data_IF_806602688731
#
_entry.id   IF_806602688731
#
_cell.length_a   1.000
_cell.length_b   1.000
_cell.length_c   1.000
_cell.angle_alpha   90.00
_cell.angle_beta   90.00
_cell.angle_gamma   90.00
#
_symmetry.space_group_name_H-M   'P 1'
#
loop_
_entity.id
_entity.type
_entity.pdbx_description
1 polymer ?
#
# COMPACT_ATOMS: atom_id res chain seq x y z
N UNK A 1 65.46 25.58 -15.99
CA UNK A 1 63.62 26.19 -16.40
C UNK A 1 63.12 24.80 -16.74
N UNK A 2 62.18 24.22 -16.78
CA UNK A 2 61.25 22.94 -16.78
C UNK A 2 61.32 22.24 -15.38
N UNK A 3 59.81 22.62 -15.19
CA UNK A 3 59.25 21.67 -13.51
C UNK A 3 58.65 21.07 -14.51
N UNK A 4 59.22 19.41 -14.51
CA UNK A 4 57.95 18.83 -14.70
C UNK A 4 57.72 17.64 -13.38
N UNK A 5 56.77 17.51 -12.75
CA UNK A 5 55.60 16.88 -12.05
C UNK A 5 55.83 15.79 -12.28
N UNK A 6 55.89 14.29 -11.93
CA UNK A 6 55.95 12.97 -12.51
C UNK A 6 54.00 12.94 -11.74
N UNK A 7 53.14 12.13 -12.87
CA UNK A 7 51.96 12.04 -11.89
C UNK A 7 52.36 10.49 -11.20
N UNK A 8 51.96 9.72 -10.28
CA UNK A 8 51.78 8.88 -9.72
C UNK A 8 50.29 8.32 -10.18
N UNK A 9 50.06 7.73 -11.03
CA UNK A 9 48.68 7.12 -11.13
C UNK A 9 47.77 6.31 -9.99
N UNK A 10 47.03 6.88 -9.45
CA UNK A 10 46.32 6.26 -8.22
C UNK A 10 45.21 6.02 -8.79
N UNK A 11 44.58 4.23 -8.47
CA UNK A 11 43.79 4.26 -9.49
C UNK A 11 42.24 4.15 -8.36
N UNK A 12 41.57 4.73 -8.43
CA UNK A 12 40.54 4.82 -7.56
C UNK A 12 39.45 3.84 -8.15
N UNK A 13 39.40 3.18 -7.40
CA UNK A 13 38.25 1.93 -7.49
C UNK A 13 36.64 2.47 -6.96
N UNK A 14 36.07 2.89 -7.98
CA UNK A 14 34.64 3.39 -7.53
C UNK A 14 34.01 2.27 -6.93
N UNK A 15 33.35 2.80 -5.56
CA UNK A 15 33.01 1.33 -4.78
C UNK A 15 31.13 1.95 -5.63
N UNK A 16 30.34 0.60 -5.28
CA UNK A 16 29.18 0.42 -6.34
C UNK A 16 28.04 1.61 -5.87
N UNK A 17 27.31 2.20 -6.31
CA UNK A 17 25.98 2.78 -5.33
C UNK A 17 25.03 1.53 -4.77
N UNK A 18 25.16 1.50 -3.93
CA UNK A 18 24.09 0.79 -3.34
C UNK A 18 22.38 1.59 -3.74
N UNK A 19 21.69 0.33 -3.96
CA UNK A 19 20.24 1.21 -4.44
C UNK A 19 19.84 1.58 -3.29
N UNK A 20 19.09 2.72 -3.56
CA UNK A 20 18.40 3.93 -2.74
C UNK A 20 16.74 2.82 -2.55
N UNK A 21 16.90 1.61 -1.54
CA UNK A 21 15.67 0.84 -1.44
C UNK A 21 14.79 1.53 -0.10
N UNK A 22 15.23 2.38 1.05
CA UNK A 22 15.07 2.86 2.54
C UNK A 22 14.15 2.68 2.90
N UNK A 23 13.53 4.22 1.95
CA UNK A 23 12.03 4.88 2.60
C UNK A 23 10.69 3.98 2.66
N UNK A 24 10.69 2.96 2.48
CA UNK A 24 8.67 2.10 2.66
C UNK A 24 9.19 1.50 3.81
N UNK A 25 10.51 0.99 4.26
CA UNK A 25 10.77 0.25 5.33
C UNK A 25 10.83 0.93 6.49
N UNK A 26 11.54 1.60 6.45
CA UNK A 26 11.53 2.75 7.76
C UNK A 26 10.59 3.36 8.14
N UNK A 27 9.56 4.06 7.14
CA UNK A 27 8.46 4.50 7.66
C UNK A 27 7.30 3.12 7.81
N UNK A 28 7.81 1.69 7.88
CA UNK A 28 6.89 0.85 8.44
C UNK A 28 7.71 0.70 10.02
N UNK A 29 9.04 0.25 10.25
CA UNK A 29 9.70 0.91 11.57
C UNK A 29 9.12 1.08 12.39
N UNK A 30 8.92 2.75 12.24
CA UNK A 30 9.05 4.03 12.88
C UNK A 30 7.70 3.81 13.76
N UNK A 31 6.23 2.80 12.81
CA UNK A 31 5.37 3.20 13.08
C UNK A 31 4.93 2.11 13.75
N UNK A 32 6.00 0.78 13.75
CA UNK A 32 5.57 -0.27 14.64
C UNK A 32 6.36 0.26 15.98
N UNK A 33 7.69 0.98 16.30
CA UNK A 33 8.55 0.99 17.39
C UNK A 33 7.01 2.19 18.03
N UNK A 34 6.58 2.97 16.90
CA UNK A 34 5.71 3.97 18.18
C UNK A 34 4.68 2.99 18.19
N UNK A 35 4.22 2.63 18.04
CA UNK A 35 2.61 1.65 18.59
C UNK A 35 3.15 0.41 19.54
N UNK A 36 3.96 -0.27 19.28
CA UNK A 36 4.44 -1.12 20.59
C UNK A 36 4.32 -0.51 21.87
N UNK A 37 3.80 -1.03 22.71
CA UNK A 37 4.29 -1.37 23.82
C UNK A 37 5.60 -1.31 24.41
N UNK A 38 5.77 -1.06 25.73
CA UNK A 38 7.11 -1.67 26.16
C UNK A 38 7.30 -3.37 25.77
N UNK A 39 8.46 -3.72 25.01
CA UNK A 39 8.60 -4.97 24.89
C UNK A 39 8.99 -5.98 26.55
N UNK A 40 8.15 -6.80 26.29
CA UNK A 40 8.24 -8.23 27.59
C UNK A 40 9.43 -8.94 26.86
N UNK A 41 9.47 -9.29 25.91
CA UNK A 41 11.03 -10.13 24.80
C UNK A 41 11.27 -9.50 23.56
N UNK A 42 12.80 -9.22 23.34
CA UNK A 42 13.38 -9.28 22.35
C UNK A 42 13.75 -10.27 22.38
N UNK A 43 13.54 -10.55 20.25
CA UNK A 43 14.26 -11.61 19.51
C UNK A 43 15.48 -11.17 18.49
N UNK A 44 16.36 -12.10 18.67
CA UNK A 44 17.32 -11.86 17.19
C UNK A 44 17.15 -13.11 16.37
N UNK A 45 17.16 -12.99 15.08
CA UNK A 45 17.36 -14.45 14.56
C UNK A 45 18.63 -14.78 13.83
N UNK A 46 18.74 -16.33 14.23
CA UNK A 46 20.00 -17.02 14.57
C UNK A 46 19.69 -17.92 14.25
N UNK A 47 21.07 -19.39 13.53
CA UNK A 47 20.55 -20.40 13.07
C UNK A 47 19.46 -20.87 12.63
N UNK A 48 18.72 -19.94 11.77
CA UNK A 48 17.44 -20.31 11.01
C UNK A 48 16.12 -19.67 11.61
N UNK A 49 16.10 -19.81 13.25
CA UNK A 49 15.05 -19.74 14.17
C UNK A 49 15.16 -18.35 15.03
N UNK A 50 14.48 -17.99 15.63
CA UNK A 50 14.44 -16.94 16.55
C UNK A 50 14.42 -17.13 17.92
N UNK A 51 15.61 -16.46 18.50
CA UNK A 51 16.08 -16.63 19.59
C UNK A 51 15.79 -15.67 20.98
N UNK A 52 15.41 -16.02 21.84
CA UNK A 52 15.48 -14.39 23.16
C UNK A 52 16.64 -13.56 23.35
N UNK A 53 16.47 -12.68 23.56
CA UNK A 53 17.55 -11.78 24.02
C UNK A 53 17.40 -11.96 25.70
N UNK A 54 18.29 -12.30 26.43
CA UNK A 54 18.21 -12.83 27.57
C UNK A 54 19.19 -11.82 28.47
N UNK A 55 19.02 -11.82 29.69
CA UNK A 55 19.83 -11.19 30.85
C UNK A 55 19.74 -9.53 30.55
N UNK A 56 21.00 -8.94 31.01
CA UNK A 56 21.53 -7.22 31.25
C UNK A 56 21.03 -7.08 29.90
N UNK A 57 21.65 -7.59 28.56
CA UNK A 57 20.92 -6.83 27.34
C UNK A 57 19.23 -6.87 27.10
N UNK A 58 18.50 -7.62 27.40
CA UNK A 58 17.06 -7.31 27.51
C UNK A 58 16.54 -6.22 28.57
N UNK A 59 17.51 -5.98 29.08
CA UNK A 59 16.78 -5.19 30.43
C UNK A 59 17.30 -3.60 30.23
N UNK A 60 19.03 -3.37 29.31
CA UNK A 60 19.16 -2.21 28.60
C UNK A 60 18.46 -1.82 27.56
N UNK A 61 17.83 -3.04 26.15
CA UNK A 61 17.14 -2.93 25.27
C UNK A 61 15.68 -1.77 25.76
N UNK A 62 15.15 -2.88 26.38
CA UNK A 62 13.73 -2.60 27.86
C UNK A 62 13.79 -0.92 27.69
N UNK A 63 14.97 -0.37 28.39
CA UNK A 63 14.61 0.89 29.04
C UNK A 63 15.32 2.13 28.02
N UNK A 64 16.02 1.61 27.21
CA UNK A 64 16.14 2.21 25.55
C UNK A 64 14.95 2.65 25.33
N UNK A 65 14.18 1.40 25.12
CA UNK A 65 12.67 1.19 24.31
C UNK A 65 11.45 2.32 25.14
N UNK A 66 11.64 2.39 26.39
CA UNK A 66 11.14 3.45 27.20
C UNK A 66 11.26 4.51 26.86
N UNK A 67 12.72 5.32 27.30
CA UNK A 67 13.47 6.15 26.91
C UNK A 67 13.24 6.77 25.37
N UNK A 68 12.03 5.77 24.27
CA UNK A 68 11.99 5.99 22.94
C UNK A 68 13.32 6.15 22.40
N UNK A 69 14.47 5.75 22.56
CA UNK A 69 15.39 5.72 21.73
C UNK A 69 15.68 4.94 20.56
N UNK A 70 15.39 5.44 19.53
CA UNK A 70 15.35 4.56 18.25
C UNK A 70 16.84 3.70 18.06
N UNK A 71 17.67 3.24 18.50
CA UNK A 71 18.74 2.27 18.59
C UNK A 71 19.48 2.57 20.01
N UNK A 72 19.49 1.33 20.62
CA UNK A 72 20.45 0.92 21.65
C UNK A 72 21.56 -0.33 21.52
N UNK A 73 22.89 0.06 22.39
CA UNK A 73 23.92 -0.31 22.39
C UNK A 73 23.81 -1.57 23.14
N UNK A 74 23.96 -2.79 23.18
CA UNK A 74 24.21 -3.43 24.29
C UNK A 74 25.01 -5.04 24.03
N UNK A 75 25.22 -5.72 25.05
CA UNK A 75 26.79 -6.88 24.92
C UNK A 75 25.66 -8.42 25.45
N UNK A 76 25.52 -8.82 24.12
CA UNK A 76 25.41 -10.36 23.76
C UNK A 76 26.33 -11.18 24.05
N UNK A 77 25.84 -12.40 24.80
CA UNK A 77 27.04 -13.53 24.73
C UNK A 77 28.82 -13.16 24.54
N UNK A 78 29.15 -12.25 25.31
CA UNK A 78 30.42 -11.59 25.26
C UNK A 78 30.63 -10.42 24.21
N UNK A 79 29.87 -10.39 23.23
CA UNK A 79 29.89 -9.43 21.52
C UNK A 79 29.48 -8.60 22.12
N UNK A 80 29.44 -7.15 21.43
CA UNK A 80 28.71 -5.76 21.75
C UNK A 80 28.21 -5.82 20.62
N UNK A 81 26.99 -5.19 20.50
CA UNK A 81 26.08 -5.01 19.12
C UNK A 81 25.17 -3.58 19.46
N UNK A 82 25.03 -3.22 18.29
CA UNK A 82 24.00 -2.28 18.02
C UNK A 82 22.76 -3.02 17.34
N UNK A 83 21.36 -1.97 18.04
CA UNK A 83 20.08 -2.70 17.99
C UNK A 83 19.07 -1.39 16.98
N UNK A 84 19.30 -1.99 16.38
CA UNK A 84 18.11 -1.15 15.62
C UNK A 84 16.75 -0.91 15.02
N UNK A 85 15.31 -0.29 16.35
CA UNK A 85 14.57 -0.91 16.30
C UNK A 85 13.25 -0.20 14.77
N UNK A 86 14.08 0.82 14.68
CA UNK A 86 13.23 1.12 12.90
C UNK A 86 13.53 0.11 11.87
N UNK A 87 14.79 0.09 11.88
CA UNK A 87 15.12 -1.23 11.18
C UNK A 87 14.96 -2.83 11.00
N UNK A 88 14.59 -2.80 12.24
CA UNK A 88 14.42 -4.48 12.84
C UNK A 88 15.36 -5.24 12.69
N UNK A 89 16.68 -4.73 13.06
CA UNK A 89 17.84 -5.39 12.79
C UNK A 89 18.69 -5.11 14.91
N UNK A 90 19.62 -6.07 14.62
CA UNK A 90 20.98 -6.34 15.31
C UNK A 90 21.80 -6.27 14.70
N UNK A 91 23.42 -5.38 14.58
CA UNK A 91 24.32 -5.40 14.15
C UNK A 91 25.40 -5.28 14.48
N UNK A 92 26.38 -6.43 14.76
CA UNK A 92 27.51 -7.01 15.36
C UNK A 92 28.53 -5.80 15.16
N UNK A 93 29.16 -5.39 16.23
CA UNK A 93 29.76 -4.09 16.26
C UNK A 93 31.22 -4.43 15.42
N UNK A 94 31.61 -5.21 15.27
CA UNK A 94 32.83 -5.93 14.68
C UNK A 94 32.60 -5.98 13.70
N UNK A 95 31.85 -6.64 12.97
CA UNK A 95 32.20 -7.07 11.62
C UNK A 95 31.07 -6.43 10.98
N UNK A 96 29.82 -5.79 11.36
CA UNK A 96 28.95 -5.14 10.56
C UNK A 96 27.83 -6.03 10.25
N UNK A 97 27.78 -7.25 10.66
CA UNK A 97 26.71 -8.03 10.09
C UNK A 97 25.28 -7.79 10.92
N UNK A 98 24.56 -7.66 9.90
CA UNK A 98 23.55 -7.37 10.00
C UNK A 98 22.39 -9.05 10.42
N UNK A 99 21.84 -8.99 11.63
CA UNK A 99 20.63 -9.80 11.80
C UNK A 99 19.35 -9.50 12.19
N UNK A 100 18.41 -10.31 11.89
CA UNK A 100 16.69 -9.54 12.01
C UNK A 100 16.50 -9.81 13.17
N UNK A 101 16.08 -8.47 13.64
CA UNK A 101 15.48 -8.30 15.48
C UNK A 101 13.49 -8.46 15.36
N UNK A 102 13.51 -8.79 16.27
CA UNK A 102 11.56 -9.25 16.78
C UNK A 102 11.45 -8.54 18.23
N UNK A 103 10.48 -8.01 18.55
CA UNK A 103 10.08 -8.40 19.92
C UNK A 103 8.52 -8.49 20.22
N UNK A 104 7.76 -9.23 21.35
CA UNK A 104 7.32 -8.84 21.44
C UNK A 104 6.23 -8.15 23.26
N UNK A 105 5.69 -6.95 22.77
CA UNK A 105 5.21 -6.60 23.78
C UNK A 105 4.43 -6.59 25.26
N UNK A 106 4.28 -6.20 26.24
CA UNK A 106 3.49 -6.71 27.27
C UNK A 106 2.06 -7.14 26.75
N UNK A 107 1.60 -6.59 25.89
CA UNK A 107 -0.23 -6.86 25.72
C UNK A 107 -0.37 -7.77 24.20
N UNK A 108 0.85 -8.78 24.42
CA UNK A 108 1.28 -9.71 22.92
C UNK A 108 1.52 -9.39 21.85
N UNK A 109 1.32 -7.90 21.46
CA UNK A 109 1.92 -7.49 20.30
C UNK A 109 3.27 -8.03 19.39
N UNK A 110 3.41 -8.56 18.87
CA UNK A 110 4.19 -8.96 18.21
C UNK A 110 4.98 -8.43 17.06
N UNK A 111 6.07 -7.84 16.86
CA UNK A 111 6.57 -6.94 15.84
C UNK A 111 8.00 -7.63 15.19
N UNK A 112 7.61 -8.08 13.59
CA UNK A 112 8.86 -8.85 13.15
C UNK A 112 9.31 -7.69 12.14
N UNK A 113 10.45 -7.99 11.67
CA UNK A 113 11.20 -7.11 10.12
C UNK A 113 10.02 -7.48 8.76
N UNK A 114 10.47 -7.57 7.63
CA UNK A 114 9.48 -6.99 6.48
C UNK A 114 10.03 -8.23 5.76
N UNK A 115 9.26 -9.10 5.31
CA UNK A 115 10.07 -10.50 4.41
C UNK A 115 10.77 -10.42 2.91
N UNK A 116 11.94 -9.35 3.58
CA UNK A 116 12.89 -8.97 2.31
C UNK A 116 14.37 -9.28 3.28
N UNK A 117 14.73 -9.84 4.15
CA UNK A 117 15.70 -9.50 4.88
C UNK A 117 16.71 -10.74 5.36
N UNK A 118 16.58 -12.08 4.74
CA UNK A 118 16.73 -13.68 4.98
C UNK A 118 17.44 -13.49 3.43
N UNK A 119 19.09 -14.03 3.99
CA UNK A 119 20.43 -14.09 3.32
C UNK A 119 19.90 -15.45 2.94
N UNK A 120 19.25 -15.81 1.96
CA UNK A 120 18.62 -17.37 1.64
C UNK A 120 19.26 -17.33 -0.14
N UNK A 121 20.27 -17.42 -0.27
CA UNK A 121 21.04 -17.64 -2.02
C UNK A 121 20.67 -18.53 -2.59
N UNK A 122 19.38 -19.56 -2.84
CA UNK A 122 19.58 -20.28 -3.79
C UNK A 122 19.75 -20.11 -5.27
N UNK A 123 21.48 -20.80 -5.40
CA UNK A 123 22.08 -20.73 -6.58
C UNK A 123 21.23 -21.46 -8.20
N UNK A 124 21.21 -20.57 -8.85
CA UNK A 124 20.48 -21.30 -9.98
C UNK A 124 21.37 -22.45 -11.00
N UNK A 125 21.21 -22.79 -10.54
CA UNK A 125 22.47 -24.45 -11.55
C UNK A 125 21.98 -24.52 -12.69
N UNK A 126 22.77 -24.75 -14.20
CA UNK A 126 22.59 -23.92 -15.71
C UNK A 126 24.22 -24.43 -15.86
N UNK A 127 23.94 -24.66 -17.24
CA UNK A 127 23.15 -25.65 -18.11
C UNK A 127 23.19 -27.27 -17.27
N UNK A 128 23.30 -28.53 -18.00
CA UNK A 128 22.98 -28.90 -19.55
C UNK A 128 23.13 -30.30 -20.38
N UNK A 129 22.88 -30.42 -21.22
CA UNK A 129 22.50 -31.71 -22.14
C UNK A 129 22.02 -32.81 -21.83
N UNK A 130 21.31 -33.47 -23.01
CA UNK A 130 20.73 -34.51 -23.44
C UNK A 130 19.01 -34.65 -24.02
N UNK A 131 19.26 -35.05 -25.35
CA UNK A 131 18.82 -34.55 -26.61
C UNK A 131 18.21 -36.21 -26.96
N UNK A 132 17.17 -36.84 -28.04
CA UNK A 132 16.74 -35.87 -28.98
C UNK A 132 15.40 -36.58 -29.26
N UNK A 133 14.80 -35.97 -30.44
CA UNK A 133 13.88 -36.07 -31.21
C UNK A 133 12.15 -36.46 -30.62
N UNK A 134 10.95 -36.02 -30.90
CA UNK A 134 10.24 -36.52 -32.35
C UNK A 134 9.62 -35.33 -33.18
N UNK A 135 9.90 -35.20 -34.57
CA UNK A 135 8.88 -34.17 -35.38
C UNK A 135 7.53 -34.69 -35.68
N UNK A 136 6.56 -33.57 -36.20
CA UNK A 136 5.56 -33.02 -37.33
C UNK A 136 5.39 -32.40 -37.27
N UNK A 137 5.46 -31.50 -39.18
CA UNK A 137 4.97 -31.20 -39.95
C UNK A 137 4.09 -30.28 -39.87
N UNK A 138 4.09 -29.12 -41.33
CA UNK A 138 3.27 -27.98 -40.76
C UNK A 138 1.91 -27.89 -41.90
N UNK A 139 1.09 -26.91 -41.46
CA UNK A 139 0.32 -26.58 -43.22
C UNK A 139 0.18 -25.44 -43.53
N UNK A 140 0.57 -24.16 -44.54
CA UNK A 140 0.51 -23.31 -44.60
C UNK A 140 -1.07 -23.08 -45.27
N UNK A 141 -1.49 -21.74 -45.29
CA UNK A 141 -2.03 -20.26 -45.80
C UNK A 141 -1.94 -19.35 -45.94
N UNK A 142 -1.54 -18.73 -47.15
CA UNK A 142 -1.27 -17.06 -46.93
C UNK A 142 -2.18 -15.85 -47.84
N UNK A 143 -2.78 -15.12 -47.53
CA UNK A 143 -2.96 -13.93 -48.10
C UNK A 143 -2.77 -12.43 -47.51
N UNK A 144 -2.42 -11.85 -48.29
CA UNK A 144 -1.49 -10.64 -47.38
C UNK A 144 -2.08 -9.38 -48.06
N UNK A 145 -1.43 -7.87 -47.29
CA UNK A 145 -1.85 -6.51 -47.49
C UNK A 145 -3.34 -6.45 -46.99
N UNK A 146 -3.07 -5.06 -46.44
CA UNK A 146 -2.19 -3.88 -46.10
C UNK A 146 -2.51 -3.39 -44.24
N UNK A 147 -1.14 -2.72 -44.06
CA UNK A 147 0.13 -1.91 -44.40
C UNK A 147 -0.43 -0.56 -43.99
N UNK A 148 -0.66 -0.08 -42.86
CA UNK A 148 -0.59 1.32 -42.17
C UNK A 148 -0.13 0.86 -41.11
N UNK A 149 1.12 1.70 -40.57
CA UNK A 149 1.78 1.40 -39.24
C UNK A 149 1.33 2.79 -38.36
N UNK A 150 0.80 2.48 -37.16
CA UNK A 150 0.57 3.52 -36.63
C UNK A 150 1.18 2.96 -34.86
N UNK A 151 2.32 3.76 -34.54
CA UNK A 151 3.19 2.87 -33.45
C UNK A 151 2.93 3.56 -32.37
N UNK A 152 1.42 3.48 -31.28
CA UNK A 152 1.33 4.01 -30.73
C UNK A 152 0.15 3.47 -29.56
N UNK A 153 0.26 1.81 -29.01
CA UNK A 153 -0.48 1.34 -28.85
C UNK A 153 -0.41 -0.24 -27.84
N UNK A 154 0.93 -0.41 -27.93
CA UNK A 154 0.90 -1.42 -27.48
C UNK A 154 0.71 -1.88 -25.66
N UNK A 155 1.32 -0.94 -24.76
CA UNK A 155 1.07 -1.33 -23.75
C UNK A 155 -0.44 -1.09 -23.07
N UNK A 156 -1.32 -0.31 -23.52
CA UNK A 156 -2.68 -0.13 -22.85
C UNK A 156 -3.40 -2.11 -23.25
N UNK A 157 -3.03 -2.16 -24.45
CA UNK A 157 -3.73 -3.50 -24.92
C UNK A 157 -3.00 -4.51 -23.63
N UNK A 158 -2.26 -4.79 -23.17
CA UNK A 158 -1.48 -5.20 -22.51
C UNK A 158 -2.29 -5.22 -21.23
N UNK A 159 -2.26 -4.01 -20.54
CA UNK A 159 -2.82 -3.82 -19.18
C UNK A 159 -4.22 -4.12 -18.52
N UNK A 160 -5.13 -3.96 -20.22
CA UNK A 160 -6.44 -4.28 -20.45
C UNK A 160 -6.75 -5.75 -20.59
N UNK A 161 -5.72 -6.40 -20.98
CA UNK A 161 -5.69 -7.87 -21.24
C UNK A 161 -5.33 -8.87 -19.99
N UNK A 162 -4.41 -7.80 -18.89
CA UNK A 162 -4.28 -7.92 -17.77
C UNK A 162 -5.39 -7.98 -16.91
N UNK A 163 -5.77 -7.03 -17.10
CA UNK A 163 -7.35 -6.64 -16.07
C UNK A 163 -8.27 -7.67 -16.02
N UNK A 164 -8.75 -7.81 -17.27
CA UNK A 164 -9.62 -8.82 -17.95
C UNK A 164 -9.28 -10.71 -17.01
N UNK A 165 -7.86 -10.47 -17.14
CA UNK A 165 -7.25 -12.16 -16.75
C UNK A 165 -7.69 -11.92 -15.16
N UNK A 166 -7.17 -11.01 -14.61
CA UNK A 166 -7.21 -10.84 -13.01
C UNK A 166 -8.46 -11.15 -12.63
N UNK A 167 -9.53 -10.52 -13.29
CA UNK A 167 -10.92 -10.01 -13.14
C UNK A 167 -11.55 -11.38 -12.83
N UNK A 168 -11.85 -12.27 -14.59
CA UNK A 168 -12.40 -13.32 -14.66
C UNK A 168 -11.84 -14.47 -14.11
N UNK A 169 -10.59 -14.09 -13.60
CA UNK A 169 -10.33 -15.36 -12.29
C UNK A 169 -10.84 -15.10 -11.07
N UNK A 170 -10.99 -14.50 -10.25
CA UNK A 170 -11.16 -13.88 -9.20
C UNK A 170 -12.61 -13.63 -8.93
N UNK A 171 -13.65 -12.58 -10.11
CA UNK A 171 -14.76 -13.27 -9.71
C UNK A 171 -15.60 -13.56 -11.04
N UNK A 172 -16.43 -14.93 -10.41
CA UNK A 172 -17.44 -15.09 -11.49
C UNK A 172 -18.64 -14.17 -12.54
N UNK A 173 -18.73 -13.80 -13.74
CA UNK A 173 -19.59 -12.93 -13.81
C UNK A 173 -20.87 -13.78 -13.88
N UNK A 174 -22.01 -12.98 -13.61
CA UNK A 174 -23.81 -13.21 -13.46
C UNK A 174 -24.43 -12.60 -14.69
N UNK A 175 -24.91 -13.80 -14.83
CA UNK A 175 -26.30 -13.42 -16.04
C UNK A 175 -27.44 -12.29 -15.28
N UNK A 176 -28.14 -12.07 -16.18
CA UNK A 176 -29.02 -11.42 -15.63
C UNK A 176 -30.25 -11.43 -15.16
N UNK A 177 -30.47 -12.97 -14.76
CA UNK A 177 -31.80 -13.52 -14.82
C UNK A 177 -30.86 -13.60 -13.10
N UNK A 178 -29.91 -13.68 -12.51
CA UNK A 178 -29.58 -13.75 -11.23
C UNK A 178 -30.51 -12.92 -10.36
N UNK A 179 -30.32 -13.58 -9.09
CA UNK A 179 -31.32 -12.20 -8.04
C UNK A 179 -30.05 -11.75 -7.70
N UNK A 180 -28.54 -12.02 -7.34
CA UNK A 180 -27.71 -10.87 -7.17
C UNK A 180 -27.44 -9.76 -8.14
N UNK A 181 -27.44 -10.37 -9.15
CA UNK A 181 -27.12 -9.77 -10.50
C UNK A 181 -28.84 -8.49 -10.32
N UNK A 182 -29.89 -8.64 -10.43
CA UNK A 182 -30.64 -8.10 -10.02
C UNK A 182 -30.50 -6.83 -8.90
N UNK A 183 -30.45 -7.57 -7.76
CA UNK A 183 -30.88 -6.60 -6.27
C UNK A 183 -29.23 -5.83 -6.45
N UNK A 184 -28.17 -6.18 -7.07
CA UNK A 184 -26.78 -5.47 -6.94
C UNK A 184 -27.12 -3.87 -8.37
N UNK A 185 -27.61 -4.32 -9.43
CA UNK A 185 -28.12 -3.72 -10.12
C UNK A 185 -28.86 -2.28 -9.71
N UNK A 186 -30.23 -2.85 -9.49
CA UNK A 186 -31.11 -2.10 -8.91
C UNK A 186 -30.72 -1.25 -7.75
N UNK A 187 -30.00 -2.13 -6.82
CA UNK A 187 -29.12 -0.31 -5.83
C UNK A 187 -28.05 0.21 -6.24
N UNK A 188 -27.29 -0.46 -7.24
CA UNK A 188 -26.41 0.71 -8.22
C UNK A 188 -27.23 2.03 -8.61
N UNK A 189 -28.76 1.42 -9.57
CA UNK A 189 -29.02 2.05 -10.28
C UNK A 189 -30.37 3.26 -9.78
N UNK A 190 -31.26 3.06 -8.86
CA UNK A 190 -32.24 3.45 -8.18
C UNK A 190 -31.21 4.91 -7.17
N UNK A 191 -30.06 4.76 -7.04
CA UNK A 191 -29.90 5.94 -5.93
C UNK A 191 -29.37 7.02 -7.00
N UNK A 192 -29.80 7.40 -7.92
CA UNK A 192 -29.18 8.45 -9.08
C UNK A 192 -28.84 7.91 -9.75
N UNK A 193 -28.27 6.84 -10.31
CA UNK A 193 -27.21 6.92 -11.42
C UNK A 193 -27.65 6.59 -12.48
N UNK A 194 -29.27 5.86 -12.41
CA UNK A 194 -30.04 5.59 -13.65
C UNK A 194 -30.35 7.51 -14.68
N UNK A 195 -30.63 8.37 -13.36
CA UNK A 195 -30.68 9.73 -13.84
C UNK A 195 -30.00 10.34 -14.82
N UNK A 196 -28.37 9.99 -13.83
CA UNK A 196 -27.19 10.05 -14.86
C UNK A 196 -26.93 9.93 -15.52
N UNK A 197 -27.58 8.46 -16.63
CA UNK A 197 -27.16 8.03 -17.88
C UNK A 197 -26.46 6.66 -17.57
N UNK A 198 -26.52 5.93 -16.43
CA UNK A 198 -25.65 5.40 -15.97
C UNK A 198 -26.03 3.76 -16.58
N UNK A 199 -25.74 3.23 -17.48
CA UNK A 199 -25.99 1.75 -17.66
C UNK A 199 -25.09 0.74 -16.98
N UNK A 200 -25.62 -0.41 -16.24
CA UNK A 200 -24.66 -1.30 -15.81
C UNK A 200 -24.51 -2.18 -16.85
N UNK A 201 -23.25 -3.06 -17.07
CA UNK A 201 -22.82 -3.34 -18.25
C UNK A 201 -22.63 -4.92 -17.98
N UNK A 202 -21.96 -5.04 -16.65
CA UNK A 202 -22.34 -6.60 -16.29
C UNK A 202 -22.08 -6.14 -14.35
N UNK A 203 -22.71 -7.61 -13.65
CA UNK A 203 -22.23 -7.61 -12.31
C UNK A 203 -21.23 -8.84 -12.50
N UNK A 204 -20.09 -8.71 -11.46
CA UNK A 204 -19.29 -10.18 -11.35
C UNK A 204 -19.08 -9.82 -9.47
N UNK A 205 -19.63 -11.70 -9.27
CA UNK A 205 -19.46 -11.83 -7.57
C UNK A 205 -17.66 -12.00 -7.46
N UNK A 206 -17.12 -11.37 -6.64
CA UNK A 206 -15.70 -11.92 -6.45
C UNK A 206 -16.23 -13.44 -5.38
N UNK A 207 -15.13 -13.75 -5.12
CA UNK A 207 -14.68 -15.44 -4.82
C UNK A 207 -14.73 -15.27 -3.58
N UNK A 208 -15.01 -16.22 -2.73
CA UNK A 208 -15.54 -16.34 -1.17
C UNK A 208 -14.20 -17.17 -0.81
N UNK A 209 -12.44 -16.24 -0.53
CA UNK A 209 -11.58 -16.71 -0.72
C UNK A 209 -10.74 -16.31 1.25
N UNK A 210 -9.95 -16.53 1.63
CA UNK A 210 -9.81 -16.61 3.17
C UNK A 210 -9.79 -14.96 3.31
N UNK A 211 -9.71 -14.00 3.05
CA UNK A 211 -10.73 -12.69 3.50
C UNK A 211 -11.69 -12.87 4.10
N UNK A 212 -12.37 -13.89 3.06
CA UNK A 212 -13.75 -13.85 3.99
C UNK A 212 -13.96 -14.49 5.14
N UNK A 213 -13.06 -15.40 5.80
CA UNK A 213 -13.09 -15.61 7.00
C UNK A 213 -12.29 -14.91 8.00
N UNK A 214 -11.03 -14.05 7.80
CA UNK A 214 -10.44 -12.88 8.37
C UNK A 214 -11.73 -12.04 8.63
N UNK A 215 -12.42 -11.77 7.69
CA UNK A 215 -13.70 -10.61 7.89
C UNK A 215 -14.28 -11.57 9.20
N UNK A 216 -14.67 -12.41 9.00
CA UNK A 216 -15.60 -13.14 9.84
C UNK A 216 -15.17 -12.81 11.55
N UNK A 217 -14.10 -13.10 11.50
CA UNK A 217 -13.35 -13.16 12.55
C UNK A 217 -13.03 -12.04 13.18
N UNK A 218 -12.80 -11.00 12.29
CA UNK A 218 -12.64 -9.77 12.76
C UNK A 218 -13.92 -9.20 13.00
N UNK A 219 -14.80 -9.68 12.49
CA UNK A 219 -16.84 -8.96 13.03
C UNK A 219 -17.30 -9.65 14.65
N UNK A 220 -16.51 -11.26 14.69
CA UNK A 220 -16.85 -11.51 16.20
C UNK A 220 -15.76 -10.36 17.25
N UNK A 221 -14.68 -10.54 16.81
CA UNK A 221 -13.37 -9.73 17.13
C UNK A 221 -13.88 -7.95 17.54
N UNK A 222 -15.01 -7.93 16.68
CA UNK A 222 -15.72 -6.11 17.26
C UNK A 222 -16.76 -6.30 17.87
N UNK A 223 -17.60 -7.41 18.07
CA UNK A 223 -18.78 -7.64 18.23
C UNK A 223 -18.09 -7.57 19.61
N UNK A 224 -17.44 -8.66 20.47
CA UNK A 224 -16.80 -8.65 21.88
C UNK A 224 -16.26 -7.75 22.31
N UNK A 225 -15.39 -6.90 21.61
CA UNK A 225 -14.96 -5.74 22.13
C UNK A 225 -15.37 -4.47 22.23
N UNK A 226 -16.46 -4.31 21.27
CA UNK A 226 -17.53 -3.23 21.31
C UNK A 226 -18.78 -3.27 21.36
N UNK A 227 -20.12 -4.27 21.53
CA UNK A 227 -21.37 -5.20 21.21
C UNK A 227 -21.11 -5.09 19.65
N UNK A 228 -22.63 -6.08 19.82
CA UNK A 228 -22.88 -6.92 18.46
C UNK A 228 -23.03 -5.94 17.41
N UNK A 229 -23.36 -4.92 17.65
CA UNK A 229 -23.96 -3.69 16.52
C UNK A 229 -22.36 -3.54 15.68
N UNK A 230 -21.57 -3.49 16.54
CA UNK A 230 -19.82 -2.28 16.15
C UNK A 230 -19.83 -3.67 15.33
N UNK A 231 -19.62 -4.61 15.71
CA UNK A 231 -19.74 -6.12 14.70
C UNK A 231 -20.30 -6.50 13.61
N UNK A 232 -21.41 -5.51 13.42
CA UNK A 232 -22.52 -5.94 12.06
C UNK A 232 -21.54 -5.16 11.05
N UNK A 233 -22.00 -6.10 9.54
CA UNK A 233 -21.09 -5.74 8.29
C UNK A 233 -22.11 -4.51 7.84
N UNK A 234 -21.78 -3.62 7.65
CA UNK A 234 -22.50 -2.60 6.35
C UNK A 234 -22.56 -2.64 5.85
N UNK A 235 -23.36 -2.43 4.17
CA UNK A 235 -22.73 -2.50 2.98
C UNK A 235 -22.12 -1.16 2.27
N UNK A 236 -20.98 -0.99 1.48
CA UNK A 236 -20.61 0.07 0.98
C UNK A 236 -20.43 0.11 -0.42
N UNK A 237 -19.98 1.35 -0.69
CA UNK A 237 -19.10 0.78 -2.44
C UNK A 237 -17.75 1.71 -2.65
N UNK A 238 -16.68 1.10 -2.63
CA UNK A 238 -15.21 1.64 -3.28
C UNK A 238 -15.10 1.93 -4.54
N UNK A 239 -14.67 2.80 -5.15
CA UNK A 239 -14.60 3.32 -6.02
C UNK A 239 -13.03 3.91 -6.33
N UNK A 240 -12.78 3.31 -7.20
CA UNK A 240 -11.15 3.63 -7.81
C UNK A 240 -10.71 3.55 -9.25
N UNK A 241 -9.68 3.87 -10.16
CA UNK A 241 -9.53 3.02 -11.03
C UNK A 241 -9.68 1.44 -11.39
N UNK A 242 -9.25 1.37 -12.67
CA UNK A 242 -9.67 -0.16 -13.09
C UNK A 242 -8.74 -1.36 -12.72
N UNK A 243 -7.63 -0.73 -12.78
CA UNK A 243 -6.31 -1.48 -12.07
C UNK A 243 -6.42 -1.83 -10.59
N UNK A 244 -6.84 -0.49 -10.00
CA UNK A 244 -7.41 -0.52 -8.22
C UNK A 244 -7.78 -1.71 -7.98
N UNK A 245 -9.27 -1.35 -8.69
CA UNK A 245 -10.77 -2.60 -8.80
C UNK A 245 -10.07 -3.93 -9.33
N UNK A 246 -9.04 -4.17 -10.15
CA UNK A 246 -9.08 -5.50 -10.49
C UNK A 246 -8.26 -5.89 -9.21
N UNK A 247 -7.08 -5.24 -8.54
CA UNK A 247 -6.30 -5.33 -7.40
C UNK A 247 -6.95 -5.38 -6.42
N UNK A 248 -7.86 -5.42 -5.81
CA UNK A 248 -8.66 -5.22 -4.51
C UNK A 248 -9.05 -6.64 -4.92
N UNK A 249 -9.69 -7.09 -5.86
CA UNK A 249 -10.26 -8.25 -5.79
C UNK A 249 -9.26 -9.57 -6.07
N UNK A 250 -8.52 -9.90 -7.04
CA UNK A 250 -7.53 -10.22 -7.29
C UNK A 250 -6.46 -10.69 -5.72
N UNK A 251 -5.70 -9.63 -4.90
CA UNK A 251 -5.16 -9.59 -3.92
C UNK A 251 -5.28 -8.83 -2.90
N UNK A 252 -6.39 -7.90 -3.45
CA UNK A 252 -6.97 -7.08 -1.79
C UNK A 252 -6.44 -5.58 -1.83
N UNK A 253 -6.85 -5.28 -0.97
CA UNK A 253 -6.56 -3.45 -0.68
C UNK A 253 -4.78 -3.44 -0.61
N UNK A 254 -4.11 -2.81 -1.94
CA UNK A 254 -2.52 -2.70 -1.29
C UNK A 254 -2.65 -0.77 -1.33
N UNK A 255 -3.23 0.19 -1.69
CA UNK A 255 -3.35 1.06 -1.66
C UNK A 255 -5.07 1.79 -1.01
N UNK A 256 -5.00 3.29 -0.86
CA UNK A 256 -5.89 3.11 -0.56
C UNK A 256 -6.55 4.70 -1.41
N UNK A 257 -7.63 5.08 -1.50
CA UNK A 257 -8.01 6.13 -2.44
C UNK A 257 -8.44 7.17 -2.28
N UNK A 258 -8.06 7.59 -0.97
CA UNK A 258 -7.98 8.89 -0.35
C UNK A 258 -7.29 10.24 -1.06
N UNK A 259 -6.16 9.86 -1.86
CA UNK A 259 -5.47 10.93 -2.59
C UNK A 259 -6.41 11.51 -4.04
N UNK A 260 -7.47 10.72 -4.36
CA UNK A 260 -8.72 10.69 -5.60
C UNK A 260 -9.32 11.52 -4.91
N UNK A 261 -9.64 11.88 -3.74
CA UNK A 261 -10.37 12.96 -2.77
C UNK A 261 -9.42 14.22 -3.05
N UNK A 262 -8.56 14.30 -2.81
CA UNK A 262 -7.70 15.75 -2.18
C UNK A 262 -7.66 16.10 -0.98
N UNK A 263 -8.08 17.27 -1.12
CA UNK A 263 -8.41 18.62 -0.26
C UNK A 263 -10.41 17.82 1.00
N UNK A 264 -11.10 16.58 -0.38
CA UNK A 264 -12.32 16.34 0.75
C UNK A 264 -11.70 14.57 0.81
N UNK A 265 -10.94 14.64 1.25
CA UNK A 265 -10.49 12.86 1.67
C UNK A 265 -10.55 13.33 3.57
N UNK A 266 -11.04 12.27 4.46
CA UNK A 266 -11.24 12.39 5.55
C UNK A 266 -10.10 11.44 6.20
N UNK A 267 -9.27 11.85 5.95
CA UNK A 267 -8.44 11.10 6.55
C UNK A 267 -7.47 9.96 5.52
N UNK A 268 -6.72 9.60 5.98
CA UNK A 268 -5.56 8.89 4.68
C UNK A 268 -5.83 7.15 4.88
N UNK A 269 -7.58 6.78 4.71
CA UNK A 269 -7.83 5.40 4.82
C UNK A 269 -8.50 5.13 3.38
N UNK A 270 -9.25 4.04 3.71
CA UNK A 270 -10.17 3.53 1.96
C UNK A 270 -11.61 4.56 2.79
N UNK A 271 -11.87 5.08 1.72
CA UNK A 271 -12.85 5.82 1.26
C UNK A 271 -14.50 4.93 0.66
N UNK A 272 -15.42 4.57 1.40
CA UNK A 272 -16.22 4.13 0.46
C UNK A 272 -17.80 4.73 1.26
N UNK A 273 -18.57 4.86 0.16
CA UNK A 273 -20.10 5.86 0.10
C UNK A 273 -20.77 5.13 0.33
N UNK A 274 -21.81 5.42 1.55
CA UNK A 274 -23.07 4.42 1.88
C UNK A 274 -23.79 3.98 0.46
N UNK A 275 -24.79 2.64 0.68
CA UNK A 275 -25.20 1.87 -0.58
C UNK A 275 -26.10 3.06 -1.12
N UNK A 276 -26.61 4.04 -0.61
CA UNK A 276 -27.48 4.74 -0.83
C UNK A 276 -26.73 6.29 -1.40
N UNK A 277 -25.50 6.19 -1.75
CA UNK A 277 -24.55 6.83 -2.30
C UNK A 277 -23.35 6.36 -3.30
N UNK A 278 -24.20 5.65 -4.18
CA UNK A 278 -22.91 5.13 -5.02
C UNK A 278 -22.06 5.67 -5.56
N UNK A 279 -22.90 7.19 -6.59
CA UNK A 279 -22.37 8.50 -7.13
C UNK A 279 -20.89 8.76 -6.74
N UNK A 280 -21.37 8.87 -5.44
CA UNK A 280 -19.67 9.37 -4.57
C UNK A 280 -18.39 8.38 -5.04
N UNK A 281 -18.89 6.81 -4.51
CA UNK A 281 -17.46 6.13 -5.49
C UNK A 281 -17.42 5.46 -6.87
N UNK A 282 -18.75 6.49 -7.81
CA UNK A 282 -18.67 6.20 -9.47
C UNK A 282 -17.37 7.54 -9.70
N UNK A 283 -17.11 8.32 -8.89
CA UNK A 283 -17.00 9.51 -9.37
C UNK A 283 -15.22 9.52 -9.23
N UNK A 284 -15.09 8.73 -8.26
CA UNK A 284 -13.52 8.08 -8.10
C UNK A 284 -13.37 7.17 -9.24
N UNK A 285 -14.28 6.38 -9.95
CA UNK A 285 -13.97 5.42 -10.88
C UNK A 285 -13.59 5.78 -12.29
N UNK A 286 -12.19 6.00 -12.75
CA UNK A 286 -11.75 6.40 -13.90
C UNK A 286 -12.45 5.04 -15.42
N UNK A 287 -12.80 5.38 -16.19
CA UNK A 287 -13.21 4.36 -16.97
C UNK A 287 -11.79 3.58 -17.64
N UNK A 288 -11.51 2.70 -18.30
CA UNK A 288 -11.00 1.47 -18.63
C UNK A 288 -10.71 2.14 -19.71
N UNK A 289 -9.90 1.35 -21.10
CA UNK A 289 -9.78 1.22 -22.57
C UNK A 289 -10.82 1.04 -23.53
N UNK A 290 -11.93 0.60 -22.78
CA UNK A 290 -13.25 0.28 -23.48
C UNK A 290 -14.17 1.17 -23.03
N UNK A 291 -14.01 2.15 -22.15
CA UNK A 291 -14.98 2.71 -21.84
C UNK A 291 -15.87 2.46 -20.31
N UNK A 292 -15.74 0.96 -19.73
CA UNK A 292 -16.33 1.27 -18.66
C UNK A 292 -15.26 1.87 -17.10
N UNK A 293 -16.06 2.15 -16.39
CA UNK A 293 -15.86 2.42 -15.30
C UNK A 293 -16.46 1.16 -14.43
N UNK A 294 -15.57 1.09 -13.27
CA UNK A 294 -15.89 -0.25 -12.73
C UNK A 294 -16.15 0.30 -10.74
N UNK A 295 -16.65 0.02 -10.40
CA UNK A 295 -17.31 -0.10 -8.67
C UNK A 295 -16.96 -1.32 -8.04
N UNK A 296 -16.97 -1.34 -6.61
CA UNK A 296 -17.03 -2.84 -5.93
C UNK A 296 -18.27 -2.48 -4.87
N UNK A 297 -19.11 -3.41 -4.77
CA UNK A 297 -19.98 -3.45 -3.75
C UNK A 297 -19.33 -3.77 -2.33
N UNK A 298 -18.86 -3.75 -1.36
CA UNK A 298 -18.33 -3.67 -0.34
C UNK A 298 -19.31 -4.42 0.61
N UNK A 299 -18.93 -5.26 1.91
CA UNK A 299 -19.09 -4.86 2.64
C UNK A 299 -18.31 -4.26 4.21
N UNK A 300 -18.51 -4.02 5.24
CA UNK A 300 -17.24 -2.97 5.84
C UNK A 300 -17.66 -3.37 7.72
N UNK A 301 -16.83 -3.48 7.87
CA UNK A 301 -17.28 -3.68 9.68
C UNK A 301 -16.37 -2.34 10.21
N UNK A 302 -17.52 -1.31 10.66
CA UNK A 302 -17.23 -0.39 10.94
C UNK A 302 -16.90 0.15 12.16
N UNK A 303 -17.12 -1.08 13.36
CA UNK A 303 -16.95 -0.89 14.54
C UNK A 303 -17.78 0.45 15.69
N UNK A 304 -16.61 1.30 15.89
CA UNK A 304 -17.49 2.89 16.69
C UNK A 304 -16.33 3.47 15.68
N UNK A 305 -17.45 4.59 14.97
CA UNK A 305 -16.70 5.54 13.77
C UNK A 305 -16.35 6.88 14.88
N UNK A 306 -15.57 7.72 14.60
CA UNK A 306 -15.62 8.68 14.50
C UNK A 306 -15.46 9.83 13.46
N UNK A 307 -16.07 11.36 13.65
CA UNK A 307 -16.09 12.33 12.64
C UNK A 307 -14.95 12.56 12.30
N UNK A 308 -14.29 12.67 11.19
CA UNK A 308 -12.95 13.34 10.59
C UNK A 308 -13.10 14.37 9.74
N UNK A 309 -12.83 15.60 9.74
CA UNK A 309 -13.36 16.74 8.74
C UNK A 309 -12.28 16.30 7.38
N UNK A 310 -13.07 16.70 6.43
CA UNK A 310 -12.50 17.21 4.91
C UNK A 310 -11.04 17.86 5.55
N UNK A 311 -9.67 16.98 4.67
CA UNK A 311 -8.57 17.09 3.91
C UNK A 311 -8.06 17.27 5.42
N UNK A 312 -8.26 16.06 6.52
CA UNK A 312 -7.31 15.60 7.60
C UNK A 312 -6.36 14.68 6.79
N UNK A 313 -5.17 14.49 7.73
CA UNK A 313 -4.21 13.99 6.98
C UNK A 313 -4.12 12.43 8.44
N UNK A 314 -5.04 12.50 9.20
CA UNK A 314 -4.78 11.39 10.14
C UNK A 314 -5.42 9.96 9.29
N UNK A 315 -4.39 8.96 9.64
CA UNK A 315 -3.96 7.34 9.09
C UNK A 315 -4.64 6.52 10.25
N UNK A 316 -5.01 6.80 11.62
CA UNK A 316 -5.58 5.53 12.31
C UNK A 316 -6.30 6.14 13.17
N UNK A 317 -6.77 5.69 14.32
CA UNK A 317 -8.29 6.65 15.00
C UNK A 317 -7.72 7.37 15.58
N UNK A 318 -8.24 8.41 16.02
CA UNK A 318 -7.56 9.06 17.49
C UNK A 318 -7.53 9.00 18.85
N UNK A 319 -8.16 7.63 18.95
CA UNK A 319 -8.24 7.65 20.50
C UNK A 319 -8.49 5.32 20.59
N UNK A 320 -8.43 5.00 21.49
CA UNK A 320 -8.91 3.97 21.71
C UNK A 320 -10.49 3.58 21.91
N UNK A 321 -11.04 4.66 21.76
CA UNK A 321 -12.78 4.37 21.54
C UNK A 321 -13.16 4.25 20.51
N UNK A 322 -12.09 4.58 19.17
CA UNK A 322 -12.85 4.53 18.14
C UNK A 322 -11.78 3.21 17.27
N UNK A 323 -12.64 2.87 16.06
CA UNK A 323 -11.89 1.88 15.48
C UNK A 323 -12.55 2.25 13.86
N UNK A 324 -13.36 3.32 13.05
CA UNK A 324 -13.06 3.75 11.77
C UNK A 324 -13.41 5.52 11.90
N UNK A 325 -13.38 6.09 10.86
CA UNK A 325 -13.96 7.33 10.27
C UNK A 325 -15.09 7.51 9.44
N UNK A 326 -16.13 8.41 9.67
CA UNK A 326 -16.99 8.97 8.98
C UNK A 326 -16.45 10.87 8.63
N UNK A 327 -17.36 11.08 7.66
CA UNK A 327 -17.53 12.55 7.73
C UNK A 327 -17.95 13.06 8.23
N UNK A 328 -19.05 12.29 8.27
CA UNK A 328 -20.22 12.96 9.70
C UNK A 328 -21.17 11.64 10.29
N UNK A 329 -21.44 11.85 11.47
CA UNK A 329 -22.17 11.11 12.50
C UNK A 329 -23.51 11.17 11.93
N UNK A 330 -24.29 11.97 11.29
CA UNK A 330 -25.55 12.24 11.08
C UNK A 330 -25.69 12.54 9.56
N UNK A 331 -26.63 11.63 8.56
CA UNK A 331 -26.15 11.37 7.08
C UNK A 331 -24.60 11.47 6.50
N UNK A 332 -24.25 10.55 7.06
CA UNK A 332 -22.65 10.29 6.44
C UNK A 332 -23.05 9.75 4.68
N UNK A 333 -21.79 10.61 4.25
CA UNK A 333 -21.70 10.35 3.18
C UNK A 333 -20.28 9.49 2.53
N UNK A 334 -19.26 9.44 3.70
CA UNK A 334 -18.25 8.32 3.31
C UNK A 334 -17.69 7.75 4.75
N UNK A 335 -17.45 6.31 4.87
CA UNK A 335 -17.39 5.72 5.57
C UNK A 335 -15.48 5.62 5.18
N UNK A 336 -14.66 5.42 6.09
CA UNK A 336 -13.83 5.71 6.19
C UNK A 336 -12.65 4.60 7.13
N UNK A 337 -11.91 3.34 6.40
CA UNK A 337 -11.51 2.37 7.13
C UNK A 337 -10.16 2.68 6.84
N UNK A 338 -9.19 2.49 8.04
CA UNK A 338 -7.85 2.32 8.27
C UNK A 338 -6.80 1.68 7.23
N UNK A 339 -6.02 2.45 7.09
CA UNK A 339 -4.85 1.20 5.79
C UNK A 339 -4.15 -0.14 6.81
N UNK A 340 -4.32 -0.12 8.12
CA UNK A 340 -3.93 -1.24 8.97
C UNK A 340 -4.89 -2.20 8.72
N UNK A 341 -6.27 -1.95 8.68
CA UNK A 341 -7.14 -2.86 8.97
C UNK A 341 -8.15 -3.22 7.55
N UNK A 342 -7.59 -3.00 6.42
CA UNK A 342 -8.27 -2.20 5.00
C UNK A 342 -8.64 -4.40 4.44
N UNK A 343 -7.57 -4.80 4.86
CA UNK A 343 -8.16 -6.60 4.30
C UNK A 343 -8.54 -7.39 5.16
N UNK A 344 -8.82 -7.09 6.81
CA UNK A 344 -9.55 -7.31 7.62
C UNK A 344 -11.30 -7.28 7.78
N UNK A 345 -11.07 -5.76 7.70
CA UNK A 345 -12.38 -4.98 7.69
C UNK A 345 -13.26 -4.37 6.96
N UNK A 346 -12.52 -4.60 5.29
CA UNK A 346 -13.46 -4.96 4.23
C UNK A 346 -13.23 -6.00 3.48
N UNK A 347 -14.88 -6.58 2.92
CA UNK A 347 -14.77 -7.72 2.42
C UNK A 347 -15.61 -7.51 0.90
N UNK A 348 -14.75 -7.09 -0.05
CA UNK A 348 -15.37 -7.06 -1.89
C UNK A 348 -16.56 -8.19 -1.91
N UNK A 349 -17.83 -8.30 -2.39
CA UNK A 349 -18.23 -8.94 -2.63
C UNK A 349 -19.02 -9.19 -4.08
N UNK A 350 -19.47 -7.98 -4.89
CA UNK A 350 -19.28 -7.46 -6.17
C UNK A 350 -18.70 -6.64 -6.41
N UNK A 351 -18.06 -6.64 -7.99
CA UNK A 351 -18.15 -5.63 -8.76
C UNK A 351 -18.75 -5.21 -9.57
N UNK A 352 -19.39 -4.04 -10.25
CA UNK A 352 -19.98 -3.23 -10.82
C UNK A 352 -19.44 -3.08 -12.18
N UNK A 353 -19.92 -3.12 -13.25
CA UNK A 353 -19.19 -2.41 -14.69
C UNK A 353 -20.58 -1.27 -15.17
N UNK A 354 -19.83 -0.25 -15.28
CA UNK A 354 -21.01 0.89 -15.78
C UNK A 354 -20.50 1.92 -16.81
N UNK A 355 -21.48 1.92 -18.15
CA UNK A 355 -21.11 3.02 -18.83
C UNK A 355 -21.41 4.73 -18.55
N UNK A 356 -21.46 5.38 -18.48
CA UNK A 356 -22.06 6.99 -17.71
C UNK A 356 -21.31 8.18 -18.22
N UNK A 357 -21.67 8.38 -19.49
CA UNK A 357 -21.23 9.49 -20.33
C UNK A 357 -21.25 11.21 -19.43
N UNK A 358 -22.16 11.32 -18.48
CA UNK A 358 -22.09 12.68 -17.25
C UNK A 358 -20.31 12.43 -16.62
N UNK A 359 -19.95 11.30 -16.74
CA UNK A 359 -18.74 10.73 -15.35
C UNK A 359 -17.76 10.96 -16.47
N UNK A 360 -18.02 10.54 -17.28
CA UNK A 360 -16.60 10.52 -18.78
C UNK A 360 -16.41 12.29 -19.03
N UNK A 361 -17.36 12.98 -19.27
CA UNK A 361 -17.03 14.47 -19.81
C UNK A 361 -16.56 14.98 -18.43
N UNK A 362 -17.14 14.68 -17.35
CA UNK A 362 -16.71 15.81 -15.72
C UNK A 362 -15.44 15.22 -15.20
N UNK A 363 -14.63 13.90 -15.89
CA UNK A 363 -13.64 13.72 -15.72
C UNK A 363 -12.75 14.20 -17.00
N UNK A 364 -12.90 14.19 -17.96
CA UNK A 364 -12.11 15.02 -19.48
C UNK A 364 -11.96 16.38 -19.10
N UNK A 365 -12.92 17.10 -18.51
CA UNK A 365 -12.95 18.74 -18.39
C UNK A 365 -11.59 18.54 -16.94
N UNK A 366 -11.93 17.65 -15.77
CA UNK A 366 -11.04 17.42 -14.54
C UNK A 366 -9.39 17.32 -14.62
N UNK A 367 -9.39 16.46 -16.37
CA UNK A 367 -7.78 16.51 -16.59
C UNK A 367 -7.33 17.03 -17.49
N UNK A 368 -8.04 17.89 -18.30
CA UNK A 368 -7.77 19.41 -19.47
C UNK A 368 -7.13 20.23 -18.08
N UNK A 369 -7.96 20.42 -16.92
CA UNK A 369 -7.51 22.10 -15.89
C UNK A 369 -6.58 21.14 -15.17
N UNK A 370 -6.44 20.22 -14.69
CA UNK A 370 -5.08 19.39 -14.32
C UNK A 370 -3.75 19.55 -14.91
N UNK A 371 -4.16 19.33 -15.91
CA UNK A 371 -2.78 19.15 -16.88
C UNK A 371 -1.89 20.29 -17.47
N UNK A 372 -3.06 21.66 -16.65
CA UNK A 372 -2.38 23.43 -16.76
C UNK A 372 -1.88 23.33 -15.50
N UNK A 373 -1.65 23.13 -14.49
CA UNK A 373 -1.22 23.09 -13.69
C UNK A 373 0.25 22.61 -13.14
N UNK A 374 1.49 23.22 -13.87
CA UNK A 374 2.69 23.21 -13.37
C UNK A 374 2.69 23.53 -11.98
N UNK A 375 3.70 22.30 -11.16
CA UNK A 375 3.71 22.51 -9.62
C UNK A 375 4.04 23.79 -9.05
N UNK A 376 3.62 24.13 -8.10
CA UNK A 376 3.51 25.31 -7.31
C UNK A 376 5.23 25.58 -7.19
N UNK A 377 5.73 26.74 -6.72
CA UNK A 377 6.58 26.69 -6.41
C UNK A 377 6.89 26.78 -4.62
N UNK A 378 5.92 26.84 -4.11
CA UNK A 378 5.47 26.20 -2.67
C UNK A 378 6.28 24.97 -2.47
N UNK A 379 6.07 24.07 -3.15
CA UNK A 379 6.67 22.52 -2.77
C UNK A 379 7.73 22.60 -2.44
N UNK A 380 8.67 23.13 -2.85
CA UNK A 380 10.59 23.21 -2.92
C UNK A 380 10.81 23.75 -1.64
N UNK A 381 10.34 24.92 -1.04
CA UNK A 381 10.20 25.68 0.29
C UNK A 381 10.11 24.93 1.42
N UNK A 382 9.08 23.35 1.23
CA UNK A 382 9.31 22.71 2.52
C UNK A 382 10.67 22.27 3.37
N UNK A 383 11.12 21.65 2.63
CA UNK A 383 12.46 21.20 3.12
C UNK A 383 13.49 22.48 4.01
N UNK A 384 13.66 23.35 4.11
CA UNK A 384 14.03 24.18 4.83
C UNK A 384 13.49 24.40 6.00
N UNK A 385 12.22 24.19 6.31
CA UNK A 385 11.50 24.26 7.58
C UNK A 385 11.32 22.86 8.08
N UNK A 386 11.08 21.69 7.27
CA UNK A 386 12.15 20.31 7.57
C UNK A 386 13.27 20.15 8.12
N UNK A 387 14.00 20.89 7.85
CA UNK A 387 15.73 21.03 8.15
C UNK A 387 15.62 21.52 10.02
N UNK A 388 14.97 22.68 9.74
CA UNK A 388 14.58 23.14 11.21
C UNK A 388 14.57 22.83 11.99
N UNK A 389 13.30 21.86 11.76
CA UNK A 389 12.47 21.15 13.24
C UNK A 389 13.40 19.31 13.63
N UNK A 390 14.55 19.76 12.48
CA UNK A 390 15.57 18.55 12.89
C UNK A 390 16.88 19.53 13.33
N UNK A 391 16.95 19.80 13.19
CA UNK A 391 18.33 21.09 14.07
C UNK A 391 17.89 20.86 15.66
N UNK A 392 16.69 21.28 15.97
CA UNK A 392 15.89 21.62 17.36
C UNK A 392 15.73 20.27 17.82
N UNK A 393 16.35 19.14 17.45
CA UNK A 393 15.89 17.36 17.54
C UNK A 393 17.30 16.75 17.41
N UNK A 394 18.39 16.90 16.51
CA UNK A 394 19.44 16.21 16.47
C UNK A 394 20.65 17.41 15.98
N UNK A 395 20.80 18.52 16.59
CA UNK A 395 21.73 19.29 16.49
C UNK A 395 23.36 19.13 15.53
N UNK A 396 23.80 17.54 16.16
CA UNK A 396 25.22 17.55 15.84
C UNK A 396 25.21 16.82 14.42
N UNK A 397 24.23 16.78 13.22
CA UNK A 397 24.55 15.91 12.03
C UNK A 397 23.62 17.04 10.89
N UNK A 398 23.51 18.15 10.94
CA UNK A 398 22.58 19.55 10.58
C UNK A 398 23.42 19.99 9.28
N UNK A 399 24.63 20.04 9.68
CA UNK A 399 25.68 20.27 8.58
C UNK A 399 25.38 19.35 7.15
N UNK A 400 25.57 18.00 7.62
CA UNK A 400 25.50 17.04 6.39
C UNK A 400 24.61 17.16 5.50
N UNK A 401 23.41 16.66 6.62
CA UNK A 401 22.43 17.33 5.53
C UNK A 401 21.79 18.50 4.93
N UNK A 402 22.58 19.38 5.57
CA UNK A 402 22.84 21.11 4.86
C UNK A 402 23.50 20.97 3.27
N UNK A 403 24.83 19.91 3.34
CA UNK A 403 25.77 20.11 2.50
C UNK A 403 24.82 19.30 1.13
N UNK A 404 24.48 18.27 1.76
CA UNK A 404 23.46 16.41 1.11
C UNK A 404 22.39 17.77 0.28
N UNK A 405 21.79 18.32 0.82
CA UNK A 405 20.58 19.21 0.33
C UNK A 405 21.16 20.33 -0.96
N UNK A 406 22.36 20.85 -0.46
CA UNK A 406 22.93 21.84 -1.20
C UNK A 406 23.57 20.88 -2.79
N UNK A 407 24.29 20.07 -2.89
CA UNK A 407 24.58 19.06 -3.75
C UNK A 407 23.35 18.67 -4.25
N UNK A 408 21.89 18.28 -4.08
CA UNK A 408 21.04 18.09 -4.45
C UNK A 408 20.34 19.33 -5.83
N UNK A 409 20.24 20.35 -5.03
CA UNK A 409 19.88 21.86 -5.06
C UNK A 409 20.47 22.27 -6.16
N UNK A 410 22.14 21.75 -6.75
CA UNK A 410 22.31 23.00 -7.63
C UNK A 410 22.84 22.16 -9.14
N UNK A 411 21.78 20.64 -8.68
CA UNK A 411 21.86 20.01 -10.60
C UNK A 411 20.14 20.06 -10.84
N UNK A 412 19.79 20.70 -10.73
CA UNK A 412 18.38 21.26 -11.54
C UNK A 412 17.74 23.01 -11.89
#
# INVERSE_FOLDING_TARGET
MDCSSGDVKAETTRPAAVAAGGTPSLLRGWREFRRSAVPARFLCFEDGKWVDVAGEAAAQLRRAFQERRVMADASCGGKAYLFDFLRMVRIDEATGEETGLAWIDHRGGCFFPAPAACGGGRKRGRDDDGAPAEDKAEAESSSAASGVDDRSGGESRGADAKRRKALGNAAASLGEKDRSYQVVSKLFLEYGMAQRGAAVTAVRKVACGARAAAFRDQGRLLADARGAAAGSAKFAWYGASADDVAAVVDRGFASNNAPRLGAHKHGDGVHLSPPHCPYRSATLAKADGSGEAHIVLCRVLMGRPEAVPAGSSQSCPSSHNYDSAVDKLDNTQWYVVWNQDMNTRILPEYVVSFKCSKLQLTQELSEATSKLKKPSRVARDMFPTLLAEIEKIVPDKCDLLQESYSRFKVNW
#
